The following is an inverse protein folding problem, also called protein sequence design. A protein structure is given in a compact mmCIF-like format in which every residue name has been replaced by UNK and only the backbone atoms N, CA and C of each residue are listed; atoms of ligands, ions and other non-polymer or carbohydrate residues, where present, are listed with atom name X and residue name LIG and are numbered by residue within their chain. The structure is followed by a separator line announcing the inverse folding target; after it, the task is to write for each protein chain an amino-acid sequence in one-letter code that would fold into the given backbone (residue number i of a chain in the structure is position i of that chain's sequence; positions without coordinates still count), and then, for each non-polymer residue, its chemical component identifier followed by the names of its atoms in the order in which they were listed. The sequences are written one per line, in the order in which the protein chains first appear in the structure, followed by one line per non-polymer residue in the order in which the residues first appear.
data_IF_235048682589
#
_entry.id   IF_235048682589
#
_cell.length_a   1.000
_cell.length_b   1.000
_cell.length_c   1.000
_cell.angle_alpha   90.00
_cell.angle_beta   90.00
_cell.angle_gamma   90.00
#
_symmetry.space_group_name_H-M   'P 1'
#
loop_
_entity.id
_entity.type
_entity.pdbx_description
1 polymer ?
#
# COMPACT_ATOMS: atom_id res chain seq x y z
N UNK A 1 11.82 -2.26 -5.36
CA UNK A 1 11.74 -0.94 -4.64
C UNK A 1 11.57 -1.37 -3.05
N UNK A 2 10.31 -2.22 -2.26
CA UNK A 2 11.09 -2.15 -0.91
C UNK A 2 12.20 -3.38 -0.45
N UNK A 3 12.53 -4.27 -1.11
CA UNK A 3 13.55 -5.47 -0.77
C UNK A 3 14.56 -5.00 -0.67
N UNK A 4 15.15 -3.51 -0.68
CA UNK A 4 16.79 -3.13 -0.17
C UNK A 4 16.94 -2.90 1.22
N UNK A 5 15.64 -3.08 1.76
CA UNK A 5 15.34 -2.97 3.44
C UNK A 5 14.46 -3.76 4.22
N UNK A 6 14.86 -5.00 3.71
CA UNK A 6 13.93 -5.96 4.27
C UNK A 6 13.85 -7.07 3.58
N UNK A 7 13.67 -8.68 4.23
CA UNK A 7 14.10 -9.70 3.74
C UNK A 7 12.56 -9.90 2.75
N UNK A 8 11.76 -9.47 3.28
CA UNK A 8 9.91 -9.96 2.31
C UNK A 8 9.38 -8.40 2.79
N UNK A 9 8.25 -8.46 1.49
CA UNK A 9 7.00 -7.62 1.94
C UNK A 9 5.96 -7.90 1.90
N UNK A 10 4.13 -7.39 2.63
CA UNK A 10 3.40 -8.00 2.28
C UNK A 10 2.21 -6.93 1.77
N UNK A 11 1.17 -7.29 1.84
CA UNK A 11 -0.19 -6.22 1.08
C UNK A 11 -0.06 -5.30 1.89
N UNK A 12 -0.29 -4.01 1.74
CA UNK A 12 -0.66 -3.06 3.13
C UNK A 12 -2.15 -2.96 3.08
N UNK A 13 -2.63 -2.48 1.71
CA UNK A 13 -4.32 -2.31 1.64
C UNK A 13 -4.67 -2.90 0.36
N UNK A 14 -5.72 -3.02 -0.30
CA UNK A 14 -6.35 -3.29 -1.30
C UNK A 14 -7.61 -3.02 -1.55
N UNK A 15 -8.00 -1.71 -1.71
CA UNK A 15 -9.27 -0.97 -1.71
C UNK A 15 -9.73 -0.95 -3.33
N UNK A 16 -11.16 -1.19 -3.69
CA UNK A 16 -11.65 -0.31 -4.92
C UNK A 16 -12.35 0.74 -3.88
N UNK A 17 -12.04 1.75 -4.67
CA UNK A 17 -12.41 3.60 -4.36
C UNK A 17 -13.33 4.15 -5.31
N UNK A 18 -14.46 4.64 -4.73
CA UNK A 18 -15.90 5.52 -5.38
C UNK A 18 -15.45 5.96 -4.71
N UNK A 19 -16.35 7.68 -5.70
CA UNK A 19 -15.51 8.62 -6.06
C UNK A 19 -16.80 9.12 -6.77
N UNK A 20 -17.97 9.79 -6.14
CA UNK A 20 -19.28 9.80 -6.61
C UNK A 20 -19.57 11.29 -7.36
N UNK A 21 -20.33 11.78 -8.08
CA UNK A 21 -20.68 12.98 -7.91
C UNK A 21 -20.33 14.31 -7.18
N UNK A 22 -20.08 15.62 -7.68
CA UNK A 22 -19.16 16.39 -6.42
C UNK A 22 -19.15 16.36 -5.50
N UNK A 23 -18.19 15.38 -5.20
CA UNK A 23 -17.34 14.43 -3.92
C UNK A 23 -16.19 16.05 -4.16
N UNK A 24 -15.47 15.86 -3.41
CA UNK A 24 -14.67 16.95 -2.63
C UNK A 24 -13.30 16.69 -3.17
N UNK A 25 -12.09 17.17 -3.44
CA UNK A 25 -10.66 16.74 -3.60
C UNK A 25 -10.19 16.13 -1.90
N UNK A 26 -9.51 15.17 -2.20
CA UNK A 26 -8.70 15.07 -0.83
C UNK A 26 -7.93 16.15 -0.25
N UNK A 27 -7.60 15.80 0.94
CA UNK A 27 -5.95 16.93 1.26
C UNK A 27 -4.91 15.93 0.60
N UNK A 28 -4.01 16.64 0.10
CA UNK A 28 -2.73 15.76 -0.58
C UNK A 28 -2.01 15.50 0.92
N UNK A 29 -1.66 13.81 1.00
CA UNK A 29 -1.37 13.18 1.49
C UNK A 29 -0.22 12.56 1.18
N UNK A 30 0.88 11.93 2.32
CA UNK A 30 1.55 10.75 1.64
C UNK A 30 1.44 9.44 2.50
N UNK A 31 1.15 8.04 1.56
CA UNK A 31 0.77 6.98 2.48
C UNK A 31 1.91 6.36 3.63
N UNK A 32 2.89 6.55 3.02
CA UNK A 32 3.97 6.67 4.71
C UNK A 32 3.74 6.95 5.65
N UNK A 33 3.03 8.11 5.69
CA UNK A 33 2.39 8.47 7.02
C UNK A 33 2.01 7.85 7.66
N UNK A 34 1.46 6.36 7.60
CA UNK A 34 1.19 5.32 8.42
C UNK A 34 1.52 4.86 9.17
N UNK A 35 3.18 5.18 9.07
CA UNK A 35 4.09 4.77 9.94
C UNK A 35 4.71 6.03 10.70
N UNK A 36 4.24 7.07 10.84
CA UNK A 36 4.67 8.31 11.10
C UNK A 36 6.45 8.37 12.23
N UNK A 37 6.33 8.06 12.91
CA UNK A 37 7.33 8.00 13.98
C UNK A 37 8.42 7.76 13.17
N UNK A 38 8.71 6.33 12.39
CA UNK A 38 9.88 6.35 11.41
C UNK A 38 10.01 6.90 11.01
N UNK A 39 9.23 7.35 9.71
CA UNK A 39 9.39 8.61 8.23
C UNK A 39 9.93 9.95 9.06
N UNK A 40 9.21 10.55 10.44
CA UNK A 40 9.63 11.41 10.89
C UNK A 40 11.40 11.78 11.30
N UNK A 41 11.81 10.37 12.10
CA UNK A 41 12.71 10.14 12.54
C UNK A 41 13.99 9.74 11.44
N UNK A 42 13.82 9.82 10.46
CA UNK A 42 14.60 8.87 9.07
C UNK A 42 14.63 9.92 7.57
N UNK A 43 13.37 11.01 8.03
CA UNK A 43 13.17 12.15 6.42
C UNK A 43 14.85 13.50 7.50
N UNK A 44 14.78 13.79 5.93
CA UNK A 44 14.73 12.95 3.80
C UNK A 44 15.20 12.01 3.86
N UNK A 45 16.22 11.52 4.48
CA UNK A 45 16.79 9.64 4.21
C UNK A 45 15.94 8.47 4.61
N UNK A 46 14.74 8.75 4.52
CA UNK A 46 13.63 7.85 4.65
C UNK A 46 14.10 6.75 3.62
N UNK A 47 13.93 5.72 3.78
CA UNK A 47 14.58 4.61 2.71
C UNK A 47 12.47 4.19 2.59
N UNK A 48 12.76 3.64 1.35
CA UNK A 48 11.48 3.43 0.90
C UNK A 48 10.43 2.17 1.50
N UNK A 49 9.34 2.54 2.29
CA UNK A 49 8.95 1.32 2.80
C UNK A 49 7.74 1.14 2.69
N UNK A 50 6.92 1.66 1.56
CA UNK A 50 5.79 1.49 1.50
C UNK A 50 5.63 2.14 -0.38
N UNK A 51 4.93 0.74 -1.34
CA UNK A 51 4.84 1.46 -2.71
C UNK A 51 2.97 1.08 -2.86
N UNK A 52 2.86 1.92 -3.94
CA UNK A 52 1.26 1.63 -4.27
C UNK A 52 1.37 1.73 -5.91
N UNK A 53 -0.20 1.55 -5.70
CA UNK A 53 -0.55 1.09 -7.46
C UNK A 53 -2.10 2.04 -7.13
N UNK A 54 -2.12 3.10 -7.97
CA UNK A 54 -4.07 2.90 -8.62
C UNK A 54 -3.99 2.61 -9.96
N UNK A 55 -4.86 1.82 -9.55
CA UNK A 55 -5.31 1.37 -11.06
C UNK A 55 -6.45 1.91 -11.41
N UNK A 56 -6.64 2.22 -12.89
CA UNK A 56 -7.95 2.38 -13.39
C UNK A 56 -8.93 1.39 -13.48
N UNK A 57 -10.23 1.35 -13.36
CA UNK A 57 -11.28 0.52 -13.10
C UNK A 57 -12.18 1.01 -14.52
N UNK A 58 -12.24 1.87 -14.92
CA UNK A 58 -12.89 2.77 -15.80
C UNK A 58 -12.11 3.78 -16.85
N UNK A 59 -12.19 4.67 -17.77
CA UNK A 59 -11.57 5.81 -17.81
C UNK A 59 -11.25 6.72 -16.58
N UNK A 60 -10.77 7.16 -16.16
CA UNK A 60 -10.16 7.84 -15.07
C UNK A 60 -9.69 9.55 -15.34
N UNK A 61 -10.92 10.55 -15.79
CA UNK A 61 -9.86 11.87 -16.30
C UNK A 61 -9.90 12.75 -15.27
N UNK A 62 -9.62 14.13 -15.51
CA UNK A 62 -9.35 15.24 -14.08
C UNK A 62 -10.68 15.66 -13.52
N UNK A 63 -11.59 16.05 -14.79
CA UNK A 63 -12.93 15.95 -14.48
C UNK A 63 -13.55 15.00 -13.48
N UNK A 64 -13.35 13.62 -13.74
CA UNK A 64 -13.77 12.42 -12.68
C UNK A 64 -13.34 12.54 -11.14
N UNK A 65 -12.44 13.37 -11.24
CA UNK A 65 -11.42 13.32 -9.73
C UNK A 65 -10.39 12.29 -10.12
N UNK A 66 -9.68 12.24 -11.07
CA UNK A 66 -8.70 11.67 -11.43
C UNK A 66 -6.90 12.01 -10.05
N UNK A 67 -6.70 10.99 -9.47
CA UNK A 67 -5.65 11.13 -8.56
C UNK A 67 -4.77 12.01 -8.75
N UNK A 68 -4.75 13.01 -7.90
CA UNK A 68 -3.44 14.45 -8.26
C UNK A 68 -1.92 14.05 -7.56
N UNK A 69 -1.12 14.04 -7.98
CA UNK A 69 0.13 13.69 -7.67
C UNK A 69 1.20 15.18 -7.95
N UNK A 70 1.59 15.30 -6.72
CA UNK A 70 2.95 16.18 -7.04
C UNK A 70 4.50 15.61 -7.28
N UNK A 71 5.01 15.61 -8.36
CA UNK A 71 5.57 14.73 -9.08
C UNK A 71 7.35 15.74 -8.36
N UNK A 72 8.32 14.73 -8.04
CA UNK A 72 9.20 14.87 -6.88
C UNK A 72 9.17 15.16 -5.76
N UNK A 73 7.93 15.04 -5.18
CA UNK A 73 7.43 15.53 -3.44
C UNK A 73 8.29 14.56 -2.96
N UNK A 74 8.76 13.51 -3.10
CA UNK A 74 9.22 12.12 -2.41
C UNK A 74 11.23 12.42 -2.11
N UNK A 75 11.30 13.54 -2.80
CA UNK A 75 12.66 14.34 -2.77
C UNK A 75 12.84 15.63 -1.82
N UNK A 76 11.93 15.80 -1.23
CA UNK A 76 11.62 17.25 -0.87
C UNK A 76 12.46 17.25 0.41
N UNK A 77 13.69 18.13 1.27
CA UNK A 77 14.05 18.21 2.15
C UNK A 77 12.69 18.44 3.24
N UNK A 78 12.55 19.19 3.35
CA UNK A 78 11.13 19.59 4.47
C UNK A 78 10.03 18.44 3.95
N UNK A 79 9.94 17.66 5.17
CA UNK A 79 8.86 16.64 5.22
C UNK A 79 7.22 17.45 5.04
N UNK A 80 7.05 18.58 5.94
CA UNK A 80 5.81 19.09 5.65
C UNK A 80 5.21 20.31 5.05
N UNK A 81 6.38 19.95 3.89
CA UNK A 81 6.58 21.20 3.05
C UNK A 81 5.11 21.17 2.06
N UNK A 82 3.75 21.53 1.52
CA UNK A 82 2.84 21.64 1.18
C UNK A 82 2.70 22.86 -0.08
N UNK A 83 2.90 22.60 -1.40
CA UNK A 83 1.96 23.23 -2.61
C UNK A 83 1.21 22.35 -3.73
N UNK A 84 -0.15 22.45 -3.12
CA UNK A 84 -0.83 21.93 -3.72
C UNK A 84 -1.26 22.64 -5.53
N UNK A 85 -0.83 23.61 -5.31
CA UNK A 85 -0.82 24.12 -7.09
C UNK A 85 0.22 23.07 -7.84
N UNK A 86 1.04 22.45 -7.51
CA UNK A 86 2.08 21.98 -8.13
C UNK A 86 1.37 20.36 -8.65
N UNK A 87 0.33 20.03 -8.10
CA UNK A 87 -0.48 18.65 -8.08
C UNK A 87 -0.34 19.01 -9.58
N UNK A 88 -0.29 17.43 -10.60
CA UNK A 88 -0.78 17.19 -12.14
C UNK A 88 -1.97 15.66 -11.82
N UNK A 89 -3.13 15.74 -12.40
CA UNK A 89 -3.98 14.58 -12.69
C UNK A 89 -3.01 13.02 -13.23
N UNK A 90 -3.45 12.45 -12.51
CA UNK A 90 -2.81 10.91 -13.35
C UNK A 90 -3.86 10.48 -13.98
N UNK A 91 -4.33 10.86 -15.29
CA UNK A 91 -5.66 9.98 -15.74
C UNK A 91 -5.24 8.80 -16.31
N UNK A 92 -6.21 7.95 -16.25
CA UNK A 92 -5.86 6.58 -16.48
C UNK A 92 -6.97 5.95 -16.91
N UNK A 93 -6.64 5.39 -18.40
CA UNK A 93 -7.64 4.12 -18.90
C UNK A 93 -7.77 2.45 -17.99
N UNK A 94 -8.41 1.56 -18.70
CA UNK A 94 -8.90 0.68 -17.32
C UNK A 94 -8.10 -0.52 -17.63
N UNK A 95 -7.33 -0.69 -16.61
CA UNK A 95 -6.16 -1.34 -16.40
C UNK A 95 -4.97 -0.70 -16.18
N UNK A 96 -4.70 0.51 -16.85
CA UNK A 96 -3.43 1.65 -16.55
C UNK A 96 -3.52 1.18 -14.97
N UNK A 97 -2.14 1.70 -14.91
CA UNK A 97 -1.72 1.74 -13.15
C UNK A 97 -0.73 3.24 -12.94
N UNK A 98 -1.28 4.07 -11.95
CA UNK A 98 0.14 5.19 -11.50
C UNK A 98 0.53 4.16 -10.40
N UNK A 99 1.89 4.16 -10.98
CA UNK A 99 2.70 3.35 -9.70
C UNK A 99 3.38 4.23 -9.05
N UNK A 100 3.42 4.37 -7.86
CA UNK A 100 4.49 5.58 -6.86
C UNK A 100 4.53 5.39 -5.45
N UNK A 101 5.84 5.79 -5.13
CA UNK A 101 6.26 5.74 -3.74
C UNK A 101 5.40 6.16 -2.75
N UNK A 102 5.49 5.68 -1.46
CA UNK A 102 5.12 6.07 -0.16
C UNK A 102 4.98 7.96 0.31
N UNK A 103 6.08 8.01 -0.12
CA UNK A 103 6.58 9.25 0.17
C UNK A 103 6.10 10.73 -0.91
N UNK A 104 5.35 10.24 -2.25
CA UNK A 104 4.60 11.14 -3.20
C UNK A 104 3.44 11.55 -2.26
N UNK A 105 3.26 13.02 -2.09
CA UNK A 105 2.42 13.63 -2.35
C UNK A 105 1.10 13.61 -3.10
N UNK A 106 0.44 13.16 -2.64
CA UNK A 106 -0.44 12.66 -3.84
C UNK A 106 -2.45 12.84 -2.92
N UNK A 107 -3.44 12.53 -3.48
CA UNK A 107 -4.35 12.72 -3.10
C UNK A 107 -5.41 12.46 -4.26
N UNK A 108 -6.88 11.81 -4.12
CA UNK A 108 -7.65 11.82 -4.79
C UNK A 108 -8.71 13.38 -5.43
N UNK A 109 -8.62 13.27 -7.03
CA UNK A 109 -9.29 14.79 -7.24
C UNK A 109 -10.83 14.93 -6.98
N UNK A 110 -11.33 16.38 -6.99
CA UNK A 110 -12.76 16.48 -7.20
C UNK A 110 -13.36 15.94 -8.30
N UNK A 111 -14.71 15.03 -7.76
CA UNK A 111 -15.33 14.80 -9.22
C UNK A 111 -16.07 16.05 -9.01
N UNK A 112 -15.54 16.65 -10.55
CA UNK A 112 -16.51 18.04 -11.07
C UNK A 112 -17.73 17.07 -12.12
N UNK A 113 -18.15 16.48 -12.39
CA UNK A 113 -19.28 15.51 -12.72
C UNK A 113 -20.51 15.48 -12.44
N UNK A 114 -21.57 15.46 -12.83
CA UNK A 114 -23.12 16.32 -12.10
C UNK A 114 -23.52 14.60 -12.07
N UNK A 115 -23.13 13.50 -12.61
CA UNK A 115 -23.83 12.13 -12.55
C UNK A 115 -22.74 10.87 -12.82
N UNK A 116 -21.33 10.93 -12.89
CA UNK A 116 -20.60 9.94 -12.75
C UNK A 116 -19.78 9.58 -11.56
N UNK A 117 -19.76 8.33 -11.13
CA UNK A 117 -19.06 7.88 -10.20
C UNK A 117 -17.46 7.62 -10.65
N UNK A 118 -16.23 7.46 -9.80
CA UNK A 118 -15.35 7.17 -10.23
C UNK A 118 -15.09 6.09 -9.47
N UNK A 119 -14.57 4.73 -10.53
CA UNK A 119 -14.02 3.90 -9.61
C UNK A 119 -12.66 3.41 -10.17
N UNK A 120 -11.50 3.17 -9.25
CA UNK A 120 -10.76 2.75 -8.88
C UNK A 120 -9.98 1.58 -8.36
N UNK A 121 -8.72 0.99 -8.49
CA UNK A 121 -8.26 0.09 -7.22
C UNK A 121 -7.32 0.42 -6.56
N UNK A 122 -7.03 0.56 -5.60
CA UNK A 122 -5.95 1.10 -5.01
C UNK A 122 -4.94 -0.17 -4.45
N UNK A 123 -3.58 -0.70 -4.48
CA UNK A 123 -3.30 -1.87 -4.30
C UNK A 123 -1.54 -1.31 -3.71
N UNK A 124 -1.69 -1.59 -1.98
CA UNK A 124 0.04 -1.33 -1.82
C UNK A 124 0.56 -2.29 -0.86
N UNK A 125 1.95 -1.94 -1.09
CA UNK A 125 2.55 -3.27 -0.29
C UNK A 125 3.73 -2.41 0.63
N UNK A 126 4.04 -2.91 1.66
CA UNK A 126 4.58 -2.69 2.77
C UNK A 126 5.64 -3.53 3.15
N UNK A 127 6.78 -3.02 3.66
CA UNK A 127 8.15 -3.73 4.30
C UNK A 127 7.76 -4.57 5.13
N UNK A 128 8.19 -5.88 5.21
CA UNK A 128 7.54 -7.15 6.11
C UNK A 128 7.80 -6.85 7.33
N UNK A 129 8.97 -5.97 8.15
CA UNK A 129 8.70 -5.30 9.46
C UNK A 129 8.01 -4.39 10.13
N UNK A 130 7.13 -3.97 9.12
CA UNK A 130 5.81 -2.81 9.22
C UNK A 130 4.64 -3.46 9.36
N UNK A 131 3.75 -3.15 10.31
CA UNK A 131 2.35 -3.76 10.53
C UNK A 131 1.53 -2.65 9.22
N UNK A 132 1.00 -3.66 8.32
CA UNK A 132 -0.19 -3.39 7.60
C UNK A 132 -1.16 -2.18 7.94
N UNK A 133 -1.82 -1.29 6.74
CA UNK A 133 -3.35 -0.91 7.15
C UNK A 133 -4.23 -1.69 7.37
N UNK A 134 -4.44 -2.73 6.55
CA UNK A 134 -5.17 -3.79 6.81
C UNK A 134 -4.44 -5.06 7.56
N UNK A 135 -5.59 -5.73 8.07
CA UNK A 135 -5.59 -6.86 8.78
C UNK A 135 -5.75 -8.19 7.96
N UNK A 136 -5.35 -8.45 7.15
CA UNK A 136 -6.24 -9.48 6.20
C UNK A 136 -5.71 -10.72 6.75
N UNK A 137 -5.36 -11.23 7.83
CA UNK A 137 -4.98 -12.63 8.24
C UNK A 137 -6.37 -12.47 9.36
N UNK A 138 -7.30 -11.49 9.26
CA UNK A 138 -8.87 -12.03 10.14
C UNK A 138 -9.35 -11.81 9.03
N UNK A 139 -9.21 -11.46 7.73
CA UNK A 139 -10.51 -11.97 6.46
C UNK A 139 -10.22 -13.25 6.18
N UNK A 140 -8.90 -14.22 6.26
CA UNK A 140 -8.63 -15.40 5.91
C UNK A 140 -7.91 -16.63 6.77
N UNK A 141 -9.24 -17.22 7.43
CA UNK A 141 -8.71 -18.35 8.16
C UNK A 141 -7.67 -19.01 7.50
N UNK A 142 -7.42 -19.95 9.25
CA UNK A 142 -5.86 -20.84 8.51
C UNK A 142 -6.46 -22.09 7.64
N UNK A 143 -5.69 -22.18 6.71
CA UNK A 143 -6.22 -23.47 5.74
C UNK A 143 -6.90 -22.68 4.50
N UNK A 144 -7.34 -21.76 4.74
CA UNK A 144 -8.16 -20.94 2.83
C UNK A 144 -7.54 -20.77 1.96
N UNK A 145 -6.05 -20.20 2.28
CA UNK A 145 -4.87 -19.98 1.66
C UNK A 145 -4.36 -20.98 1.08
N UNK A 146 -4.98 -22.60 1.24
CA UNK A 146 -4.12 -23.29 0.75
C UNK A 146 -3.62 -23.66 -0.55
N UNK A 147 -4.31 -23.69 -1.23
CA UNK A 147 -4.21 -23.78 -2.43
C UNK A 147 -3.64 -22.52 -3.33
N UNK A 148 -3.51 -21.08 -2.60
CA UNK A 148 -2.56 -20.19 -3.08
C UNK A 148 -1.51 -20.12 -3.03
N UNK A 149 -0.43 -19.32 -3.84
CA UNK A 149 1.33 -19.77 -4.11
C UNK A 149 1.68 -18.85 -2.98
N UNK A 150 2.55 -19.81 -2.28
CA UNK A 150 3.42 -19.08 -0.75
C UNK A 150 3.71 -17.51 -1.09
N UNK A 151 3.48 -17.39 -2.13
CA UNK A 151 3.58 -15.59 -2.18
C UNK A 151 2.75 -14.86 -2.34
N UNK A 152 1.58 -15.34 -2.34
CA UNK A 152 0.03 -14.86 -1.49
C UNK A 152 -0.52 -15.20 -0.69
N UNK A 153 -0.23 -16.27 -0.18
CA UNK A 153 -0.61 -16.78 1.15
C UNK A 153 0.67 -15.76 2.55
N UNK A 154 2.08 -15.69 1.85
CA UNK A 154 2.77 -14.36 2.56
C UNK A 154 1.99 -12.95 2.50
N UNK A 155 1.65 -12.39 1.24
CA UNK A 155 1.38 -11.22 1.19
C UNK A 155 0.01 -11.00 1.70
N UNK A 156 -1.04 -11.97 2.47
CA UNK A 156 -1.90 -11.90 3.03
C UNK A 156 -1.39 -12.12 4.60
N UNK A 157 -0.16 -12.22 4.83
CA UNK A 157 -0.10 -12.18 6.19
C UNK A 157 -0.04 -13.80 6.99
N UNK A 158 -0.05 -15.02 5.61
CA UNK A 158 -0.09 -16.17 6.55
C UNK A 158 1.66 -16.99 6.82
N UNK A 159 2.61 -16.08 6.88
CA UNK A 159 3.63 -16.05 6.47
C UNK A 159 4.31 -15.64 7.51
N UNK A 160 5.64 -15.91 8.21
CA UNK A 160 6.61 -15.62 9.02
C UNK A 160 7.01 -14.45 8.21
N UNK A 161 7.78 -12.98 9.20
CA UNK A 161 8.95 -12.52 8.31
C UNK A 161 10.72 -12.70 8.65
N UNK A 162 10.81 -12.90 7.74
CA UNK A 162 12.12 -13.59 7.27
C UNK A 162 13.20 -12.16 7.04
N UNK A 163 14.00 -11.43 7.88
CA UNK A 163 14.89 -9.85 7.64
C UNK A 163 15.69 -10.65 7.01
N UNK A 164 16.30 -11.77 6.60
CA UNK A 164 17.84 -11.99 5.90
C UNK A 164 17.18 -11.28 4.37
N UNK A 165 18.09 -10.94 3.84
CA UNK A 165 19.57 -11.07 4.32
C UNK A 165 19.91 -9.83 5.22
N UNK A 166 19.56 -9.07 5.80
CA UNK A 166 19.37 -8.04 6.67
C UNK A 166 19.78 -8.50 8.16
N UNK A 167 19.75 -7.62 9.16
CA UNK A 167 20.05 -7.90 10.24
C UNK A 167 18.60 -7.98 11.16
N UNK A 168 18.32 -8.75 11.95
CA UNK A 168 16.84 -8.22 12.49
C UNK A 168 16.04 -9.74 13.65
N UNK A 169 15.13 -9.51 13.93
CA UNK A 169 14.46 -10.94 14.63
C UNK A 169 13.50 -11.22 13.52
N UNK A 170 13.10 -12.26 13.59
CA UNK A 170 12.06 -13.25 13.07
C UNK A 170 10.61 -12.70 13.42
N UNK A 171 9.92 -12.01 12.56
CA UNK A 171 8.52 -11.31 13.13
C UNK A 171 7.61 -12.21 12.88
N UNK A 172 5.97 -11.67 13.44
CA UNK A 172 4.85 -12.93 13.26
C UNK A 172 4.85 -14.18 13.44
N UNK A 173 5.41 -14.60 14.37
CA UNK A 173 5.79 -15.89 14.99
C UNK A 173 4.57 -15.95 15.26
N UNK A 174 4.32 -17.48 16.05
CA UNK A 174 3.44 -17.99 16.47
C UNK A 174 3.93 -19.49 17.17
N UNK A 175 4.06 -19.05 18.61
CA UNK A 175 5.03 -19.57 19.65
C UNK A 175 6.44 -19.91 19.74
N UNK A 176 6.96 -18.65 19.09
CA UNK A 176 8.42 -18.73 18.62
C UNK A 176 8.68 -19.49 17.65
N UNK A 177 7.40 -20.07 16.83
CA UNK A 177 7.94 -20.70 15.29
C UNK A 177 7.35 -19.89 14.40
N UNK A 178 7.78 -20.39 13.21
CA UNK A 178 6.81 -19.75 12.13
C UNK A 178 5.85 -20.29 11.84
N UNK A 179 5.05 -19.08 11.29
CA UNK A 179 3.83 -19.77 10.99
C UNK A 179 3.25 -20.70 9.93
N UNK A 180 4.07 -20.72 8.87
CA UNK A 180 3.89 -21.53 7.76
C UNK A 180 4.04 -23.03 8.46
N UNK A 181 5.16 -23.68 9.43
CA UNK A 181 5.48 -24.92 10.10
C UNK A 181 4.33 -25.30 11.06
N UNK A 182 3.24 -23.76 12.02
CA UNK A 182 1.85 -24.27 12.15
C UNK A 182 0.88 -24.57 11.42
N UNK A 183 0.90 -23.81 10.23
CA UNK A 183 -0.24 -24.11 9.30
C UNK A 183 0.14 -25.28 8.58
N UNK A 184 1.72 -25.75 8.18
CA UNK A 184 1.56 -27.23 7.41
C UNK A 184 1.29 -28.10 8.55
N UNK A 185 1.84 -28.22 9.74
CA UNK A 185 1.25 -29.28 11.27
C UNK A 185 -0.29 -28.99 11.55
N UNK A 186 -1.13 -28.33 11.10
CA UNK A 186 -2.45 -28.99 11.17
C UNK A 186 -3.29 -28.97 9.93
N UNK A 187 -2.40 -29.51 9.03
CA UNK A 187 -3.34 -30.61 7.99
C UNK A 187 -3.13 -31.60 8.10
N UNK A 188 -2.19 -32.20 9.51
CA UNK A 188 -2.44 -33.35 9.14
C UNK A 188 -2.83 -34.57 10.41
N UNK A 189 -4.05 -33.55 10.93
CA UNK A 189 -4.60 -34.41 12.20
C UNK A 189 -6.69 -33.68 11.41
N UNK A 190 -6.68 -34.77 11.78
CA UNK A 190 -8.73 -35.20 11.35
C UNK A 190 -9.06 -35.18 10.10
#
# INVERSE_FOLDING_TARGET
MLLPICGSYWLNTAQVMYIGPGEPAQFLHRDANNWWAFVKATWPDSPEVTVSAMIGLEDVTEELGATRVVPGSHRLSELNRYEERESVPAELGPGDALVYSGYVLHGGGANQTADRWRRAFHVSFVAGWLTPEEASPMDFGLGELSGQSERVQRLLGHASYDPRPYNGGGLWLRHVREMQDVIGSSGNTA
#
